data_IF_844406264935
#
_entry.id   IF_844406264935
#
_cell.length_a   1.000
_cell.length_b   1.000
_cell.length_c   1.000
_cell.angle_alpha   90.00
_cell.angle_beta   90.00
_cell.angle_gamma   90.00
#
_symmetry.space_group_name_H-M   'P 1'
#
loop_
_entity.id
_entity.type
_entity.pdbx_description
1 polymer ?
#
# COMPACT_ATOMS: atom_id res chain seq x y z
N UNK A 1 -4.54 -23.80 8.06
CA UNK A 1 -4.41 -23.34 8.97
C UNK A 1 -4.06 -22.07 9.89
N UNK A 2 -4.50 -21.67 10.81
CA UNK A 2 -5.40 -20.45 11.34
C UNK A 2 -3.83 -19.61 11.58
N UNK A 3 -3.95 -18.39 11.63
CA UNK A 3 -2.71 -17.68 11.63
C UNK A 3 -2.59 -17.22 13.39
N UNK A 4 -0.91 -17.74 13.91
CA UNK A 4 -1.60 -17.49 15.51
C UNK A 4 -0.62 -16.23 15.17
N UNK A 5 -0.89 -15.08 16.29
CA UNK A 5 -0.56 -13.90 16.49
C UNK A 5 -1.05 -12.83 16.08
N UNK A 6 -0.26 -11.75 15.64
CA UNK A 6 -1.13 -10.25 15.45
C UNK A 6 -1.35 -9.88 13.74
N UNK A 7 -2.11 -9.68 13.13
CA UNK A 7 -2.71 -9.70 12.06
C UNK A 7 -1.61 -8.58 11.42
N UNK A 8 -1.11 -8.83 10.22
CA UNK A 8 -0.48 -8.25 9.19
C UNK A 8 -0.82 -6.74 9.59
N UNK A 9 -0.07 -5.72 9.42
CA UNK A 9 -0.61 -4.22 9.71
C UNK A 9 -0.16 -3.51 7.56
N UNK A 10 -1.40 -2.83 7.38
CA UNK A 10 -1.01 -1.90 6.22
C UNK A 10 -1.23 -0.69 6.89
N UNK A 11 -0.52 0.14 5.96
CA UNK A 11 -1.02 1.65 5.79
C UNK A 11 -1.59 1.84 4.71
N UNK A 12 -2.91 2.45 4.15
CA UNK A 12 -3.41 3.13 2.69
C UNK A 12 -3.43 4.55 2.50
N UNK A 13 -2.48 4.39 1.61
CA UNK A 13 -2.25 6.32 1.75
C UNK A 13 -2.87 6.91 0.35
N UNK A 14 -3.89 7.33 0.54
CA UNK A 14 -5.03 7.73 -0.48
C UNK A 14 -5.43 8.77 -0.47
N UNK A 15 -5.47 10.37 -1.08
CA UNK A 15 -5.98 11.11 -1.24
C UNK A 15 -7.64 11.61 -1.20
N UNK A 16 -8.27 10.38 -1.81
CA UNK A 16 -9.75 10.21 -2.15
C UNK A 16 -10.28 9.36 -0.93
N UNK A 17 -11.09 9.93 0.06
CA UNK A 17 -11.43 9.66 0.92
C UNK A 17 -12.11 8.30 0.77
N UNK A 18 -13.36 8.40 -0.05
CA UNK A 18 -14.40 7.54 -0.59
C UNK A 18 -13.45 6.43 -1.17
N UNK A 19 -12.46 6.40 -1.87
CA UNK A 19 -11.58 5.08 -2.21
C UNK A 19 -10.99 4.90 -1.21
N UNK A 20 -10.26 5.92 -0.48
CA UNK A 20 -9.87 5.07 1.08
C UNK A 20 -10.73 4.26 1.62
N UNK A 21 -11.55 4.57 2.05
CA UNK A 21 -12.40 4.16 3.30
C UNK A 21 -12.94 2.43 2.85
N UNK A 22 -13.21 2.60 1.72
CA UNK A 22 -13.62 1.37 0.79
C UNK A 22 -13.05 0.32 0.54
N UNK A 23 -11.29 0.81 0.29
CA UNK A 23 -10.56 -0.17 0.34
C UNK A 23 -10.08 -0.61 1.85
N UNK A 24 -9.94 0.21 2.63
CA UNK A 24 -9.84 -0.21 3.78
C UNK A 24 -10.76 -1.21 4.57
N UNK A 25 -12.12 -1.18 4.24
CA UNK A 25 -13.11 -1.91 4.66
C UNK A 25 -13.10 -3.51 3.85
N UNK A 26 -12.53 -3.37 2.78
CA UNK A 26 -12.29 -4.60 2.43
C UNK A 26 -11.19 -5.49 2.29
N UNK A 27 -9.92 -4.66 2.71
CA UNK A 27 -8.98 -5.21 3.80
C UNK A 27 -9.29 -5.73 4.83
N UNK A 28 -9.54 -4.91 6.40
CA UNK A 28 -10.66 -5.08 7.03
C UNK A 28 -11.44 -7.03 7.21
N UNK A 29 -11.92 -6.53 6.28
CA UNK A 29 -12.95 -7.93 6.32
C UNK A 29 -12.16 -8.88 5.97
N UNK A 30 -10.71 -8.76 5.46
CA UNK A 30 -9.97 -10.51 5.56
C UNK A 30 -9.30 -10.43 6.98
N UNK A 31 -9.49 -9.29 7.39
CA UNK A 31 -8.43 -10.08 8.93
C UNK A 31 -7.48 -8.93 8.96
N UNK A 32 -7.12 -8.33 7.95
CA UNK A 32 -5.53 -7.44 7.94
C UNK A 32 -5.98 -6.06 9.05
N UNK A 33 -5.15 -5.20 9.98
CA UNK A 33 -5.12 -4.70 10.70
C UNK A 33 -4.50 -3.34 9.31
N UNK A 34 -5.74 -2.07 9.21
CA UNK A 34 -5.43 -1.01 8.36
C UNK A 34 -5.62 0.19 9.17
N UNK A 35 -4.75 1.14 8.86
CA UNK A 35 -4.42 2.25 8.44
C UNK A 35 -4.44 3.25 7.76
N UNK A 36 -5.31 4.32 7.80
CA UNK A 36 -5.13 5.40 6.49
C UNK A 36 -4.31 6.72 6.54
N UNK A 37 -4.21 7.06 5.40
CA UNK A 37 -3.37 8.20 5.61
C UNK A 37 -4.17 9.04 4.49
N UNK A 38 -4.30 10.33 4.37
CA UNK A 38 -4.81 11.47 3.22
C UNK A 38 -4.13 12.25 2.52
N UNK A 39 -2.47 12.49 3.14
CA UNK A 39 -1.40 13.06 2.83
C UNK A 39 -0.31 12.27 2.83
N UNK A 40 1.09 12.63 2.42
CA UNK A 40 2.18 11.82 2.59
C UNK A 40 2.67 12.23 3.85
N UNK A 41 2.67 13.64 4.29
CA UNK A 41 3.16 13.91 5.16
C UNK A 41 2.42 12.80 6.24
N UNK A 42 1.38 13.14 6.67
CA UNK A 42 0.73 12.42 7.83
C UNK A 42 1.80 10.39 7.46
N UNK A 43 1.33 10.31 6.37
CA UNK A 43 1.91 9.16 5.97
C UNK A 43 3.37 8.53 6.42
N UNK A 44 4.21 9.79 6.50
CA UNK A 44 5.60 9.60 6.82
C UNK A 44 5.46 9.21 8.15
N UNK A 45 5.08 10.22 9.21
CA UNK A 45 4.94 9.84 10.20
C UNK A 45 4.16 9.19 11.01
N UNK A 46 2.78 8.21 10.32
CA UNK A 46 3.03 6.79 10.87
C UNK A 46 3.69 5.50 10.43
N UNK A 47 4.40 5.63 9.22
CA UNK A 47 5.11 4.75 8.93
C UNK A 47 6.76 4.83 10.07
N UNK A 48 7.05 6.08 10.31
CA UNK A 48 8.17 6.08 11.84
C UNK A 48 7.35 5.53 12.88
N UNK A 49 6.24 5.77 13.26
CA UNK A 49 6.01 5.65 14.62
C UNK A 49 4.74 3.87 14.37
N UNK A 50 5.11 3.20 13.64
CA UNK A 50 4.27 2.41 13.05
C UNK A 50 4.97 0.62 12.99
N UNK A 51 4.50 -0.30 12.70
CA UNK A 51 5.07 -1.69 12.44
C UNK A 51 4.26 -2.11 10.99
N UNK A 52 4.30 -1.66 10.29
CA UNK A 52 3.67 -1.98 9.27
C UNK A 52 4.75 -2.72 8.13
N UNK A 53 3.56 -3.81 7.37
CA UNK A 53 4.19 -4.33 6.93
C UNK A 53 4.20 -4.76 5.19
N UNK A 54 3.29 -3.37 4.60
CA UNK A 54 2.80 -3.21 3.44
C UNK A 54 2.39 -1.75 3.96
N UNK A 55 2.35 -1.02 2.65
CA UNK A 55 1.92 0.65 2.37
C UNK A 55 1.71 0.14 1.10
N UNK A 56 0.64 0.83 0.65
CA UNK A 56 -0.43 1.11 -0.92
C UNK A 56 -0.59 2.35 -1.01
N UNK A 57 0.16 2.98 -1.65
CA UNK A 57 0.17 4.41 -2.31
C UNK A 57 -0.32 4.60 -3.56
N UNK A 58 -1.21 5.05 -3.87
CA UNK A 58 -2.46 5.58 -4.80
C UNK A 58 -1.67 6.79 -5.48
N UNK A 59 -0.62 6.08 -6.63
CA UNK A 59 -0.09 7.26 -7.65
C UNK A 59 -0.86 7.63 -8.49
N UNK A 60 -2.24 7.63 -8.91
CA UNK A 60 -2.78 8.15 -9.70
C UNK A 60 -3.34 9.73 -8.49
N UNK A 61 -3.14 9.63 -7.23
CA UNK A 61 -3.71 10.90 -6.37
C UNK A 61 -2.13 11.85 -6.61
N UNK A 62 -1.21 11.27 -5.93
CA UNK A 62 -0.34 11.73 -5.88
C UNK A 62 0.72 11.68 -6.49
N UNK A 63 0.64 11.32 -8.11
CA UNK A 63 1.67 11.49 -9.25
C UNK A 63 3.14 10.69 -8.37
N UNK A 64 4.17 11.65 -9.08
CA UNK A 64 5.86 11.85 -8.62
C UNK A 64 6.08 12.14 -7.23
N UNK A 65 4.83 12.36 -6.96
CA UNK A 65 5.26 12.76 -4.96
C UNK A 65 5.14 11.44 -4.19
N UNK A 66 3.98 10.28 -4.87
CA UNK A 66 3.94 9.24 -4.22
C UNK A 66 4.98 8.50 -4.80
N UNK A 67 5.58 8.18 -5.88
CA UNK A 67 6.85 7.62 -6.90
C UNK A 67 8.05 7.93 -5.68
N UNK A 68 8.29 9.55 -5.23
CA UNK A 68 9.55 9.57 -3.89
C UNK A 68 9.13 9.26 -2.65
N UNK A 69 8.19 9.10 -2.23
CA UNK A 69 7.49 8.66 -0.85
C UNK A 69 7.94 7.10 -1.07
N UNK A 70 7.75 6.56 -1.83
CA UNK A 70 8.02 4.88 -2.35
C UNK A 70 9.84 4.55 -2.00
N UNK A 71 10.39 5.31 -2.84
CA UNK A 71 12.03 5.50 -2.69
C UNK A 71 12.19 5.71 -1.03
N UNK A 72 11.63 6.93 -0.39
CA UNK A 72 12.19 6.49 1.08
C UNK A 72 11.66 5.95 1.56
N UNK A 73 10.48 4.99 1.49
CA UNK A 73 10.38 4.04 2.29
C UNK A 73 11.21 3.05 1.98
N UNK A 74 11.45 2.14 0.70
CA UNK A 74 12.49 1.45 0.79
C UNK A 74 13.70 1.99 0.72
N UNK A 75 14.32 3.21 1.05
CA UNK A 75 15.51 3.47 1.72
C UNK A 75 15.56 3.29 3.15
N UNK A 76 14.19 3.60 3.72
CA UNK A 76 14.58 3.75 5.72
C UNK A 76 14.10 2.82 6.22
N UNK A 77 13.18 1.82 5.52
CA UNK A 77 12.33 0.96 5.96
C UNK A 77 12.22 -0.41 4.69
N UNK A 78 13.87 -0.82 4.59
CA UNK A 78 13.32 -1.95 3.47
C UNK A 78 12.53 -3.55 3.69
N UNK A 79 12.32 -3.44 5.03
CA UNK A 79 11.31 -4.57 5.21
C UNK A 79 9.92 -4.50 4.60
N UNK A 80 9.96 -3.18 4.67
CA UNK A 80 8.54 -2.95 4.46
C UNK A 80 7.97 -2.75 2.82
N UNK A 81 7.00 -3.90 2.43
CA UNK A 81 7.19 -4.12 1.09
C UNK A 81 5.63 -2.29 0.72
N UNK A 82 5.78 -2.16 -0.47
CA UNK A 82 4.95 -1.16 -1.45
C UNK A 82 4.70 -1.70 -2.42
N UNK A 83 3.10 -1.14 -2.45
CA UNK A 83 1.84 -1.73 -3.93
C UNK A 83 2.30 -0.25 -4.22
N UNK A 84 1.98 -0.11 -5.40
CA UNK A 84 1.70 1.45 -6.01
C UNK A 84 0.28 1.33 -6.89
N UNK A 85 -0.68 2.21 -6.64
CA UNK A 85 -2.18 1.98 -7.64
C UNK A 85 -1.75 3.04 -8.35
N UNK A 86 -2.11 2.67 -9.59
CA UNK A 86 -2.60 3.70 -10.85
C UNK A 86 -3.67 3.91 -11.22
N UNK A 87 -4.00 4.74 -12.03
CA UNK A 87 -4.97 4.60 -12.88
C UNK A 87 -4.66 4.26 -14.31
N UNK A 88 -3.82 3.89 -14.63
CA UNK A 88 -3.59 3.14 -15.79
C UNK A 88 -2.21 3.03 -16.15
N UNK A 89 -1.63 2.75 -16.88
CA UNK A 89 -0.05 2.48 -17.30
C UNK A 89 0.59 3.79 -16.61
N UNK A 90 1.37 2.54 -15.95
CA UNK A 90 2.79 3.47 -15.63
C UNK A 90 3.87 2.75 -15.53
N UNK A 91 4.91 3.64 -16.30
CA UNK A 91 6.41 3.01 -16.61
C UNK A 91 7.63 3.23 -15.83
N UNK A 92 7.76 2.13 -15.28
CA UNK A 92 8.92 1.88 -14.32
C UNK A 92 9.95 1.37 -14.83
N UNK A 93 11.29 2.26 -14.41
CA UNK A 93 12.42 1.14 -14.57
C UNK A 93 12.51 0.54 -13.53
N UNK A 94 13.48 -0.58 -14.42
CA UNK A 94 13.44 -2.05 -13.60
C UNK A 94 14.18 -1.90 -12.08
N UNK A 95 14.65 -1.19 -11.55
CA UNK A 95 15.35 -1.11 -10.53
C UNK A 95 14.48 -0.08 -9.70
N UNK A 96 13.40 0.31 -9.93
CA UNK A 96 12.03 1.13 -9.36
C UNK A 96 11.50 0.74 -7.97
N UNK A 97 11.24 1.62 -7.22
CA UNK A 97 11.20 0.81 -6.05
C UNK A 97 10.33 0.34 -4.91
N UNK A 98 9.02 0.05 -6.30
CA UNK A 98 7.52 -0.56 -5.24
C UNK A 98 8.35 -2.01 -5.67
N UNK A 99 7.35 -3.35 -5.16
CA UNK A 99 7.43 -4.49 -4.73
C UNK A 99 6.63 -4.67 -6.09
N UNK A 100 5.70 -3.72 -6.28
CA UNK A 100 4.29 -4.37 -6.91
C UNK A 100 3.35 -3.34 -7.41
N UNK A 101 2.88 -3.30 -8.76
CA UNK A 101 1.96 -2.28 -8.89
C UNK A 101 0.94 -2.64 -9.94
N UNK A 102 -0.52 -2.50 -8.93
CA UNK A 102 -1.66 -2.92 -9.62
C UNK A 102 -2.51 -1.22 -10.42
N UNK A 103 -3.11 -1.71 -11.27
CA UNK A 103 -4.14 -0.60 -11.85
C UNK A 103 -5.60 -0.78 -11.48
N UNK A 104 -5.91 0.50 -10.70
CA UNK A 104 -7.53 0.84 -10.31
C UNK A 104 -8.39 -0.01 -11.23
N UNK A 105 -8.14 -0.15 -12.55
CA UNK A 105 -9.13 -0.68 -13.85
C UNK A 105 -9.03 -2.11 -13.24
N UNK A 106 -8.38 -2.86 -12.46
CA UNK A 106 -8.64 -4.34 -12.57
C UNK A 106 -9.40 -4.65 -11.51
N UNK A 107 -10.19 -3.90 -10.58
CA UNK A 107 -11.19 -4.01 -10.17
C UNK A 107 -10.73 -4.65 -8.41
N UNK A 108 -11.86 -4.55 -7.42
CA UNK A 108 -11.61 -4.82 -6.24
C UNK A 108 -10.96 -6.60 -5.86
N UNK A 109 -11.44 -7.21 -6.63
CA UNK A 109 -11.04 -8.15 -6.20
C UNK A 109 -9.10 -8.95 -6.87
N UNK A 110 -8.97 -8.29 -7.53
CA UNK A 110 -7.49 -8.20 -8.23
C UNK A 110 -6.79 -7.62 -7.01
N UNK A 111 -7.13 -6.70 -6.46
CA UNK A 111 -6.75 -5.81 -5.33
C UNK A 111 -5.99 -6.52 -4.43
N UNK A 112 -7.43 -7.20 -3.92
CA UNK A 112 -7.21 -8.23 -2.57
C UNK A 112 -6.44 -9.19 -2.74
N UNK A 113 -6.45 -9.93 -3.93
CA UNK A 113 -5.58 -11.34 -4.73
C UNK A 113 -4.18 -10.57 -4.52
N UNK A 114 -3.89 -9.34 -4.37
CA UNK A 114 -2.60 -9.05 -5.00
C UNK A 114 -1.88 -8.72 -3.55
N UNK A 115 -2.57 -8.24 -2.70
CA UNK A 115 -2.40 -7.85 -1.12
C UNK A 115 -1.98 -8.92 -0.32
N UNK A 116 -2.29 -10.12 -0.90
CA UNK A 116 -2.75 -11.49 0.34
C UNK A 116 -1.41 -11.83 -0.62
N UNK A 117 -1.63 -11.75 -1.69
CA UNK A 117 -0.14 -12.62 -2.49
C UNK A 117 1.47 -11.78 -1.91
N UNK A 118 1.62 -10.51 -1.67
CA UNK A 118 2.62 -9.81 -1.50
C UNK A 118 2.96 -9.77 0.24
N UNK A 119 1.90 -10.36 0.86
CA UNK A 119 1.71 -10.17 2.31
C UNK A 119 2.76 -11.69 2.71
N UNK A 120 1.74 -12.82 1.84
CA UNK A 120 2.30 -14.41 1.55
C UNK A 120 3.87 -14.21 1.47
N UNK A 121 4.24 -14.00 0.52
CA UNK A 121 6.04 -13.68 0.32
C UNK A 121 6.77 -13.52 1.00
N UNK A 122 6.43 -12.89 2.47
CA UNK A 122 7.02 -11.95 3.05
C UNK A 122 7.86 -12.39 4.23
#
# INVERSE_FOLDING_TARGET
MSRVGTPAKILLVNGDTTVQQLRALMLRMKGYEVATSGTLHEAREKVAGGDYKLVIVDVGYFAEAGLLFCEEIKKDYPKIKVLLQSDGQLYLRPDSCPDNVISKQDGPHNFINEVEAMLETG
#
